data_IF_389791224768
#
_entry.id   IF_389791224768
#
_cell.length_a   1.000
_cell.length_b   1.000
_cell.length_c   1.000
_cell.angle_alpha   90.00
_cell.angle_beta   90.00
_cell.angle_gamma   90.00
#
_symmetry.space_group_name_H-M   'P 1'
#
loop_
_entity.id
_entity.type
_entity.pdbx_description
1 polymer ?
#
# COMPACT_ATOMS: atom_id res chain seq x y z
N UNK A 1 -66.79 -11.86 19.09
CA UNK A 1 -66.28 -12.74 18.16
C UNK A 1 -65.93 -12.18 16.98
N UNK A 2 -65.04 -11.98 15.89
CA UNK A 2 -64.78 -11.12 15.26
C UNK A 2 -63.36 -10.40 15.13
N UNK A 3 -62.31 -10.79 14.71
CA UNK A 3 -61.44 -10.29 13.95
C UNK A 3 -60.61 -9.27 14.09
N UNK A 4 -59.51 -9.22 14.81
CA UNK A 4 -57.63 -8.79 14.33
C UNK A 4 -56.99 -9.55 13.71
N UNK A 5 -56.92 -9.92 12.35
CA UNK A 5 -55.53 -9.88 11.64
C UNK A 5 -55.90 -9.01 10.74
N UNK A 6 -54.68 -8.31 10.68
CA UNK A 6 -53.99 -7.60 9.30
C UNK A 6 -53.21 -6.32 9.75
N UNK A 7 -51.80 -6.97 10.48
CA UNK A 7 -50.75 -5.60 10.03
C UNK A 7 -49.35 -6.23 10.52
N UNK A 8 -48.64 -6.73 9.92
CA UNK A 8 -47.39 -7.54 9.76
C UNK A 8 -46.90 -7.87 8.19
N UNK A 9 -47.09 -6.93 7.67
CA UNK A 9 -45.95 -7.12 6.24
C UNK A 9 -45.26 -5.26 5.51
N UNK A 10 -44.55 -4.88 6.06
CA UNK A 10 -44.35 -4.21 5.32
C UNK A 10 -42.52 -3.32 6.28
N UNK A 11 -41.48 -4.00 6.70
CA UNK A 11 -40.29 -4.01 6.95
C UNK A 11 -39.19 -4.54 6.12
N UNK A 12 -39.35 -4.63 5.38
CA UNK A 12 -37.95 -5.51 4.36
C UNK A 12 -37.17 -5.33 3.45
N UNK A 13 -37.46 -3.95 3.22
CA UNK A 13 -36.63 -3.76 1.59
C UNK A 13 -36.14 -2.29 1.53
N UNK A 14 -35.45 -1.52 2.46
CA UNK A 14 -34.83 -0.57 2.63
C UNK A 14 -33.20 -1.08 3.07
N UNK A 15 -32.56 -1.86 2.76
CA UNK A 15 -30.97 -2.18 3.73
C UNK A 15 -30.04 -2.49 2.41
N UNK A 16 -30.73 -2.75 0.77
CA UNK A 16 -29.95 -2.72 0.22
C UNK A 16 -29.66 -1.45 -0.50
N UNK A 17 -30.24 -0.35 -0.85
CA UNK A 17 -30.00 1.34 -1.47
C UNK A 17 -29.28 1.27 -0.37
N UNK A 18 -29.24 1.54 0.34
CA UNK A 18 -28.11 2.68 1.56
C UNK A 18 -26.86 2.56 1.18
N UNK A 19 -26.03 0.80 1.41
CA UNK A 19 -25.00 0.14 1.15
C UNK A 19 -24.23 0.62 -0.41
N UNK A 20 -25.23 0.54 -1.44
CA UNK A 20 -24.73 0.89 -2.63
C UNK A 20 -24.21 2.91 -2.59
N UNK A 21 -25.00 3.53 -2.21
CA UNK A 21 -24.65 4.93 -2.18
C UNK A 21 -23.55 4.87 -1.11
N UNK A 22 -23.23 5.00 -0.31
CA UNK A 22 -22.35 4.67 0.86
C UNK A 22 -20.68 4.17 0.47
N UNK A 23 -20.79 3.05 -0.79
CA UNK A 23 -19.61 2.98 -1.22
C UNK A 23 -19.18 4.04 -2.52
N UNK A 24 -20.34 3.90 -3.51
CA UNK A 24 -20.35 5.32 -4.35
C UNK A 24 -19.36 6.54 -3.59
N UNK A 25 -20.02 7.04 -2.99
CA UNK A 25 -19.20 8.41 -2.13
C UNK A 25 -17.40 8.34 -2.28
N UNK A 26 -17.29 7.13 -1.56
CA UNK A 26 -15.23 7.28 -1.42
C UNK A 26 -15.10 6.62 -2.68
N UNK A 27 -16.15 5.73 -2.99
CA UNK A 27 -15.01 5.62 -4.93
C UNK A 27 -14.83 6.85 -5.51
N UNK A 28 -15.72 7.89 -5.43
CA UNK A 28 -15.69 8.90 -6.35
C UNK A 28 -14.39 9.86 -5.69
N UNK A 29 -14.49 9.76 -4.65
CA UNK A 29 -13.11 10.57 -4.32
C UNK A 29 -11.62 10.36 -5.24
N UNK A 30 -11.42 9.33 -5.89
CA UNK A 30 -10.61 8.48 -6.37
C UNK A 30 -10.41 9.21 -7.79
N UNK A 31 -9.87 10.01 -8.03
CA UNK A 31 -9.60 10.88 -9.11
C UNK A 31 -8.16 11.07 -9.94
N UNK A 32 -8.26 11.53 -11.44
CA UNK A 32 -7.21 11.08 -12.34
C UNK A 32 -6.44 12.31 -11.38
N UNK A 33 -6.37 13.41 -11.03
CA UNK A 33 -5.47 14.45 -11.06
C UNK A 33 -4.33 14.07 -9.37
N UNK A 34 -5.16 14.12 -8.65
CA UNK A 34 -4.53 13.07 -7.88
C UNK A 34 -3.46 11.74 -8.07
N UNK A 35 -4.13 10.89 -8.71
CA UNK A 35 -3.39 9.88 -9.18
C UNK A 35 -2.25 10.45 -10.01
N UNK A 36 -2.66 11.76 -10.78
CA UNK A 36 -1.07 11.72 -11.78
C UNK A 36 -0.13 12.60 -11.21
N UNK A 37 -0.98 13.55 -9.80
CA UNK A 37 0.40 14.01 -9.02
C UNK A 37 1.55 13.26 -8.40
N UNK A 38 0.42 11.78 -7.63
CA UNK A 38 1.24 11.04 -6.67
C UNK A 38 1.81 10.20 -8.31
N UNK A 39 1.59 10.15 -9.20
CA UNK A 39 2.27 9.39 -10.17
C UNK A 39 3.70 9.81 -10.83
N UNK A 40 3.28 11.22 -10.96
CA UNK A 40 4.47 12.25 -11.62
C UNK A 40 5.92 12.35 -10.11
N UNK A 41 5.37 12.81 -9.10
CA UNK A 41 6.32 12.07 -8.07
C UNK A 41 7.15 10.91 -8.07
N UNK A 42 5.68 9.82 -7.85
CA UNK A 42 6.60 8.47 -7.49
C UNK A 42 7.48 7.99 -8.62
N UNK A 43 7.80 8.38 -9.90
CA UNK A 43 8.12 7.66 -11.47
C UNK A 43 9.02 9.36 -11.35
N UNK A 44 9.21 9.96 -10.62
CA UNK A 44 10.45 11.34 -11.08
C UNK A 44 11.92 10.21 -10.82
N UNK A 45 13.11 10.93 -11.52
CA UNK A 45 14.31 10.71 -11.60
C UNK A 45 14.84 10.38 -10.03
N UNK A 46 14.18 11.12 -9.38
CA UNK A 46 14.53 11.62 -7.86
C UNK A 46 14.45 9.81 -6.86
N UNK A 47 13.67 8.70 -7.46
CA UNK A 47 13.18 7.74 -6.91
C UNK A 47 14.12 6.50 -7.41
N UNK A 48 15.36 7.03 -8.24
CA UNK A 48 16.51 6.66 -9.39
C UNK A 48 15.83 5.38 -9.69
N UNK A 49 14.92 5.16 -10.04
CA UNK A 49 13.88 3.46 -11.06
C UNK A 49 13.90 2.84 -10.00
N UNK A 50 13.78 2.98 -8.76
CA UNK A 50 13.69 2.27 -7.84
C UNK A 50 14.34 0.70 -7.63
N UNK A 51 15.00 0.10 -8.02
CA UNK A 51 15.58 -0.67 -8.45
C UNK A 51 15.73 -1.36 -6.93
N UNK A 52 15.15 -2.73 -6.12
CA UNK A 52 15.42 -3.48 -5.74
C UNK A 52 16.57 -3.38 -4.68
N UNK A 53 16.83 -3.34 -3.18
CA UNK A 53 17.99 -3.09 -2.47
C UNK A 53 18.70 -2.11 -2.29
N UNK A 54 18.14 -0.78 -3.51
CA UNK A 54 18.68 0.67 -3.88
C UNK A 54 18.32 1.77 -2.86
N UNK A 55 19.09 2.80 -3.17
CA UNK A 55 18.76 4.49 -2.35
C UNK A 55 17.13 4.35 -3.10
N UNK A 56 16.70 4.30 -4.27
CA UNK A 56 15.73 4.34 -4.52
C UNK A 56 14.55 3.79 -4.33
N UNK A 57 14.90 2.33 -4.35
CA UNK A 57 13.61 1.35 -3.41
C UNK A 57 13.72 1.78 -2.30
N UNK A 58 14.74 2.40 -0.84
CA UNK A 58 14.28 2.58 0.20
C UNK A 58 13.79 4.14 -0.36
N UNK A 59 14.01 4.73 -0.64
CA UNK A 59 13.27 6.36 -1.13
C UNK A 59 11.87 6.26 -1.81
N UNK A 60 11.45 5.25 -2.08
CA UNK A 60 10.10 4.85 -2.78
C UNK A 60 9.57 4.26 -1.16
N UNK A 61 9.98 3.25 -0.86
CA UNK A 61 9.18 2.41 0.45
C UNK A 61 9.28 3.67 1.83
N UNK A 62 10.17 4.60 1.84
CA UNK A 62 9.87 5.96 2.85
C UNK A 62 8.27 6.61 2.06
N UNK A 63 8.30 7.05 1.01
CA UNK A 63 7.40 7.37 0.57
C UNK A 63 6.07 7.44 0.85
N UNK A 64 5.78 5.51 0.63
CA UNK A 64 4.73 5.06 1.15
C UNK A 64 4.01 4.87 2.23
N UNK A 65 5.35 4.80 3.21
CA UNK A 65 5.54 4.56 4.57
C UNK A 65 4.43 6.42 4.86
N UNK A 66 5.26 7.40 4.45
CA UNK A 66 5.11 8.57 4.86
C UNK A 66 3.67 9.02 4.41
N UNK A 67 2.72 8.24 3.35
CA UNK A 67 1.65 8.49 2.68
C UNK A 67 0.58 8.15 3.77
N UNK A 68 0.97 6.57 4.49
CA UNK A 68 0.10 6.07 5.50
C UNK A 68 0.00 6.80 6.60
N UNK A 69 0.69 7.38 6.95
CA UNK A 69 1.14 8.41 8.22
C UNK A 69 0.29 9.26 8.16
N UNK A 70 0.08 10.31 7.18
CA UNK A 70 -0.45 11.37 6.57
C UNK A 70 -1.79 11.13 6.54
N UNK A 71 -1.99 10.26 5.94
CA UNK A 71 -3.84 9.32 6.13
C UNK A 71 -3.89 8.91 7.50
N UNK A 72 -3.36 8.64 8.45
CA UNK A 72 -3.78 7.78 9.81
C UNK A 72 -4.05 6.82 9.46
N UNK A 73 -3.34 6.35 8.56
CA UNK A 73 -3.79 4.58 8.16
C UNK A 73 -2.50 3.98 8.98
N UNK A 74 -2.96 3.26 10.08
CA UNK A 74 -1.95 2.26 10.55
C UNK A 74 -1.11 1.59 9.83
N UNK A 75 0.51 0.71 10.95
CA UNK A 75 1.05 -0.44 10.15
C UNK A 75 0.30 -1.18 10.22
N UNK A 76 0.64 -2.47 9.51
CA UNK A 76 0.20 -3.98 9.30
C UNK A 76 0.79 -4.64 10.43
N UNK A 77 0.33 -5.61 11.05
CA UNK A 77 0.81 -6.57 11.55
C UNK A 77 2.02 -7.52 11.44
N UNK A 78 3.12 -7.29 12.21
CA UNK A 78 4.34 -7.85 11.95
C UNK A 78 4.89 -7.13 11.48
N UNK A 79 4.87 -5.71 11.47
CA UNK A 79 5.99 -4.54 10.56
C UNK A 79 6.77 -4.02 11.38
N UNK A 80 7.99 -3.78 10.99
CA UNK A 80 8.52 -2.73 11.77
C UNK A 80 8.53 -0.85 11.28
N UNK A 81 7.54 -0.29 11.84
CA UNK A 81 7.58 0.75 11.18
C UNK A 81 7.10 0.99 9.60
N UNK A 82 5.96 0.23 9.31
CA UNK A 82 5.58 -0.21 8.45
C UNK A 82 6.08 -1.08 7.51
N UNK A 83 7.77 -1.62 7.72
CA UNK A 83 8.14 -2.49 6.89
C UNK A 83 8.36 -3.99 7.02
N UNK A 84 8.18 -4.77 6.31
CA UNK A 84 8.64 -5.87 6.09
C UNK A 84 10.07 -5.99 5.78
N UNK A 85 11.13 -5.82 6.71
CA UNK A 85 12.03 -6.59 6.21
C UNK A 85 12.31 -7.72 5.86
N UNK A 86 13.78 -7.72 4.70
CA UNK A 86 14.28 -9.39 4.26
C UNK A 86 15.57 -9.18 2.97
N UNK A 87 16.00 -10.07 3.21
CA UNK A 87 17.05 -10.59 2.06
C UNK A 87 16.52 -11.22 0.71
N UNK A 88 16.81 -10.59 -0.43
CA UNK A 88 16.96 -11.45 -1.37
C UNK A 88 18.09 -11.50 -2.48
N UNK A 89 18.71 -12.95 -2.65
CA UNK A 89 19.66 -13.20 -2.91
C UNK A 89 19.72 -13.35 -5.03
N UNK A 90 20.64 -12.45 -5.12
CA UNK A 90 20.29 -12.00 -6.95
C UNK A 90 21.07 -12.91 -7.40
N UNK A 91 21.00 -14.11 -7.71
CA UNK A 91 21.80 -14.87 -8.55
C UNK A 91 22.33 -14.64 -10.06
N UNK A 92 23.67 -13.79 -9.70
CA UNK A 92 24.81 -13.59 -11.32
C UNK A 92 24.63 -12.80 -11.40
N UNK A 93 23.93 -11.29 -11.54
CA UNK A 93 24.62 -10.10 -11.40
C UNK A 93 25.23 -9.35 -10.30
N UNK A 94 26.59 -9.26 -10.78
CA UNK A 94 26.96 -8.18 -9.75
C UNK A 94 26.64 -7.00 -9.82
N UNK A 95 25.59 -5.99 -8.90
CA UNK A 95 25.43 -4.97 -8.56
C UNK A 95 26.25 -3.74 -7.72
N UNK A 96 27.26 -3.63 -7.85
CA UNK A 96 27.80 -3.05 -7.07
C UNK A 96 27.22 -1.51 -6.17
N UNK A 97 26.75 -2.30 -5.11
CA UNK A 97 25.89 -1.14 -4.08
C UNK A 97 26.93 -0.43 -3.23
N UNK A 98 27.39 0.52 -3.87
CA UNK A 98 28.00 1.82 -2.68
C UNK A 98 27.29 2.24 -1.95
N UNK A 99 26.24 1.88 -0.56
CA UNK A 99 25.44 2.28 0.06
C UNK A 99 25.49 1.77 1.63
N UNK A 100 26.30 2.48 2.50
CA UNK A 100 25.87 2.40 4.18
C UNK A 100 24.48 2.98 4.49
N UNK A 101 23.95 1.88 4.92
CA UNK A 101 22.52 1.79 5.65
C UNK A 101 22.79 2.78 6.81
N UNK A 102 21.68 3.72 7.04
CA UNK A 102 21.52 4.47 8.05
C UNK A 102 21.47 3.51 9.60
N UNK A 103 22.66 3.61 10.72
CA UNK A 103 22.44 3.17 11.89
C UNK A 103 20.88 3.03 12.80
N UNK A 104 19.70 3.34 12.44
CA UNK A 104 19.16 3.39 12.64
C UNK A 104 18.21 2.16 12.49
N UNK A 105 18.55 1.84 11.35
CA UNK A 105 17.71 0.27 10.95
C UNK A 105 18.94 -1.01 11.38
N UNK A 106 18.91 -1.10 13.02
CA UNK A 106 20.32 -1.75 13.65
C UNK A 106 19.63 -3.41 13.50
N UNK A 107 20.56 -3.92 12.44
CA UNK A 107 20.17 -5.73 12.05
C UNK A 107 20.40 -6.23 10.70
N UNK A 108 20.89 -4.80 10.20
CA UNK A 108 20.72 -4.80 8.38
C UNK A 108 22.35 -4.86 7.98
N UNK A 109 23.00 -4.40 9.01
CA UNK A 109 24.46 -4.16 8.72
C UNK A 109 24.93 -5.30 9.06
N UNK A 110 24.65 -6.38 8.84
CA UNK A 110 25.40 -7.92 9.11
C UNK A 110 25.95 -7.98 7.61
N UNK A 111 25.06 -7.84 6.53
CA UNK A 111 25.08 -9.03 5.60
C UNK A 111 25.77 -8.65 4.31
N UNK A 112 26.53 -7.05 4.42
CA UNK A 112 27.16 -6.63 2.85
C UNK A 112 28.65 -6.67 2.38
N UNK A 113 28.67 -8.20 3.18
CA UNK A 113 29.76 -8.89 2.85
C UNK A 113 29.85 -9.90 1.73
N UNK A 114 30.29 -9.89 0.94
CA UNK A 114 30.58 -10.84 -0.46
C UNK A 114 29.95 -11.74 -0.99
N UNK A 115 28.17 -11.78 -0.59
CA UNK A 115 27.48 -13.09 -0.95
C UNK A 115 26.56 -11.89 -2.03
N UNK A 116 26.12 -12.18 -2.98
CA UNK A 116 24.82 -11.55 -3.83
C UNK A 116 23.33 -11.20 -3.21
N UNK A 117 23.39 -11.24 -2.30
CA UNK A 117 22.51 -10.93 -0.93
C UNK A 117 22.40 -9.02 -1.05
N UNK A 118 21.11 -8.66 -1.22
CA UNK A 118 20.77 -7.38 -0.92
C UNK A 118 19.51 -7.23 -0.12
N UNK A 119 19.72 -6.01 1.14
CA UNK A 119 18.46 -5.93 1.74
C UNK A 119 17.41 -4.96 1.19
N UNK A 120 16.14 -5.41 1.63
CA UNK A 120 15.50 -4.52 1.07
C UNK A 120 13.66 -4.79 2.07
N UNK A 121 13.02 -4.23 1.44
CA UNK A 121 11.58 -4.21 2.18
C UNK A 121 9.85 -4.41 1.65
N UNK A 122 9.24 -5.05 2.18
CA UNK A 122 7.72 -4.39 1.30
C UNK A 122 7.25 -3.30 2.55
N UNK A 123 6.36 -2.55 2.15
CA UNK A 123 5.50 -1.53 3.14
C UNK A 123 4.25 -1.83 3.14
N UNK A 124 3.80 -2.46 4.21
CA UNK A 124 2.43 -3.36 4.49
C UNK A 124 1.83 -2.11 5.65
N UNK A 125 0.55 -1.60 5.11
CA UNK A 125 -0.53 -0.82 5.94
C UNK A 125 -1.55 -1.48 5.89
N UNK A 126 -2.68 -1.35 7.25
CA UNK A 126 -3.60 -2.02 7.65
C UNK A 126 -4.91 -0.77 8.09
N UNK A 127 -6.09 -1.31 7.42
CA UNK A 127 -7.68 -0.67 8.32
C UNK A 127 -8.17 -1.76 8.50
N UNK A 128 -8.40 -1.77 10.24
CA UNK A 128 -9.14 -2.72 10.49
C UNK A 128 -10.68 -2.90 10.42
N UNK A 129 -10.80 -4.33 10.19
CA UNK A 129 -12.40 -4.83 9.84
C UNK A 129 -13.14 -4.53 11.48
N UNK A 130 -14.49 -4.30 11.23
CA UNK A 130 -15.35 -4.84 12.64
C UNK A 130 -16.47 -5.83 12.50
N UNK A 131 -16.46 -6.85 11.35
CA UNK A 131 -17.06 -8.26 11.71
C UNK A 131 -16.11 -9.53 11.60
N UNK A 132 -15.31 -9.35 11.05
CA UNK A 132 -14.50 -10.88 10.24
C UNK A 132 -12.70 -10.39 10.50
N UNK A 133 -12.50 -10.58 12.04
CA UNK A 133 -11.40 -10.32 12.42
C UNK A 133 -10.14 -11.26 11.76
N UNK A 134 -10.23 -12.45 11.29
CA UNK A 134 -9.94 -13.33 10.95
C UNK A 134 -9.76 -13.14 9.06
N UNK A 135 -10.51 -12.42 8.71
CA UNK A 135 -10.55 -12.51 6.72
C UNK A 135 -9.59 -11.12 6.59
N UNK A 136 -9.26 -11.13 5.58
CA UNK A 136 -8.86 -10.27 5.48
C UNK A 136 -8.86 -10.25 3.76
N UNK A 137 -8.84 -9.09 3.48
CA UNK A 137 -8.74 -8.30 1.78
C UNK A 137 -7.26 -7.69 1.91
N UNK A 138 -6.48 -8.48 0.88
CA UNK A 138 -5.02 -7.99 -0.05
C UNK A 138 -5.33 -7.50 -1.33
N UNK A 139 -4.72 -5.78 -1.14
CA UNK A 139 -4.25 -5.07 -2.33
C UNK A 139 -2.89 -5.02 -2.58
N UNK A 140 -2.29 -5.86 -3.52
CA UNK A 140 -1.20 -5.55 -3.61
C UNK A 140 -0.58 -4.60 -4.98
N UNK A 141 0.98 -4.10 -4.89
CA UNK A 141 1.59 -4.26 -5.94
C UNK A 141 2.91 -4.13 -5.55
N UNK A 142 3.78 -4.17 -6.87
CA UNK A 142 5.27 -3.75 -6.60
C UNK A 142 5.71 -2.38 -6.73
N UNK A 143 6.79 -2.01 -5.61
CA UNK A 143 7.08 -0.72 -5.68
C UNK A 143 8.35 -0.44 -6.22
N UNK A 144 9.17 -1.56 -6.82
CA UNK A 144 10.50 -1.74 -7.22
C UNK A 144 10.39 -1.61 -9.00
N UNK A 145 11.58 -1.12 -9.50
CA UNK A 145 11.53 -1.65 -10.83
C UNK A 145 12.78 -1.48 -11.12
N UNK A 146 13.57 -1.26 -12.43
CA UNK A 146 14.32 -1.78 -13.37
C UNK A 146 15.93 -0.78 -12.58
N UNK A 147 15.52 0.20 -11.95
CA UNK A 147 16.79 1.38 -11.97
C UNK A 147 17.58 2.38 -12.62
N UNK A 148 18.72 2.15 -12.16
CA UNK A 148 19.71 3.03 -13.54
C UNK A 148 20.43 2.18 -14.16
N UNK A 149 20.35 2.07 -15.86
CA UNK A 149 21.81 2.11 -16.46
C UNK A 149 22.58 2.91 -17.28
N UNK A 150 23.18 2.83 -16.61
CA UNK A 150 24.46 3.81 -17.24
C UNK A 150 23.91 5.33 -16.71
N UNK A 151 23.74 5.84 -17.71
CA UNK A 151 22.94 7.56 -17.59
C UNK A 151 21.32 7.38 -17.60
N UNK A 152 20.85 6.45 -17.93
CA UNK A 152 19.28 6.19 -17.77
C UNK A 152 18.51 5.84 -16.78
N UNK A 153 17.69 6.71 -16.37
CA UNK A 153 16.60 6.15 -15.60
C UNK A 153 15.69 5.48 -15.67
N UNK A 154 15.41 4.74 -15.44
CA UNK A 154 14.13 3.58 -15.80
C UNK A 154 13.01 3.94 -14.24
N UNK A 155 12.25 5.35 -14.93
CA UNK A 155 11.15 5.41 -14.11
C UNK A 155 10.20 4.97 -13.44
N UNK A 156 10.06 3.61 -14.62
CA UNK A 156 8.91 2.39 -14.18
C UNK A 156 7.42 2.76 -13.85
N UNK A 157 6.74 4.26 -14.72
CA UNK A 157 5.58 4.78 -14.31
C UNK A 157 4.15 4.21 -14.67
N UNK A 158 4.41 3.13 -15.86
CA UNK A 158 3.26 1.94 -15.72
C UNK A 158 3.67 0.75 -15.12
N UNK A 159 5.04 0.46 -15.08
CA UNK A 159 5.38 -0.97 -14.90
C UNK A 159 6.20 -0.54 -13.12
N UNK A 160 5.70 -0.64 -11.70
CA UNK A 160 4.72 -0.34 -11.41
C UNK A 160 4.25 0.62 -10.73
N UNK A 161 4.39 1.66 -10.81
CA UNK A 161 4.02 2.94 -10.39
C UNK A 161 2.78 3.36 -10.76
N UNK A 162 2.06 3.40 -11.57
CA UNK A 162 0.23 3.70 -11.37
C UNK A 162 -0.45 2.26 -10.57
N UNK A 163 0.34 1.56 -10.57
CA UNK A 163 -0.37 0.26 -9.94
C UNK A 163 -0.33 0.56 -7.82
N UNK A 164 1.11 1.13 -7.72
CA UNK A 164 1.44 1.63 -6.39
C UNK A 164 0.63 2.81 -6.31
N UNK A 165 0.49 3.90 -7.34
CA UNK A 165 -0.34 4.89 -6.42
C UNK A 165 -1.84 4.64 -6.55
N UNK A 166 -2.45 3.57 -7.19
CA UNK A 166 -3.51 3.46 -7.69
C UNK A 166 -4.19 2.76 -5.65
N UNK A 167 -3.15 2.24 -4.88
CA UNK A 167 -3.24 1.26 -4.29
C UNK A 167 -3.26 2.70 -2.71
N UNK A 168 -2.19 3.89 -3.11
CA UNK A 168 -2.33 4.71 -2.19
C UNK A 168 -3.59 5.21 -2.11
N UNK A 169 -4.44 6.02 -3.24
CA UNK A 169 -5.59 6.53 -3.27
C UNK A 169 -6.93 5.26 -2.61
N UNK A 170 -7.03 4.38 -3.45
CA UNK A 170 -7.89 3.09 -2.71
C UNK A 170 -7.57 3.42 -1.00
N UNK A 171 -6.30 3.25 -0.49
CA UNK A 171 -5.99 3.20 0.96
C UNK A 171 -6.82 4.89 1.35
N UNK A 172 -6.96 5.64 0.75
CA UNK A 172 -7.37 7.17 1.26
C UNK A 172 -8.29 7.01 1.45
N UNK A 173 -9.42 6.37 0.32
CA UNK A 173 -10.82 6.30 0.17
C UNK A 173 -11.60 5.44 1.48
N UNK A 174 -10.89 4.04 1.57
CA UNK A 174 -11.08 3.53 3.16
C UNK A 174 -10.97 4.40 4.23
N UNK A 175 -9.95 4.98 4.27
CA UNK A 175 -9.39 5.62 5.51
C UNK A 175 -10.79 7.04 5.59
N UNK A 176 -11.14 7.54 4.44
CA UNK A 176 -12.55 8.67 4.68
C UNK A 176 -13.60 7.84 5.11
N UNK A 177 -13.66 6.74 4.68
CA UNK A 177 -15.44 5.85 5.16
C UNK A 177 -14.80 5.61 6.49
N UNK A 178 -13.47 5.60 7.33
CA UNK A 178 -13.33 5.07 8.29
C UNK A 178 -13.81 6.15 9.37
N UNK A 179 -13.26 7.80 8.78
CA UNK A 179 -13.28 8.69 9.71
C UNK A 179 -14.71 9.06 9.56
N UNK A 180 -15.80 8.97 8.73
CA UNK A 180 -17.24 8.91 8.73
C UNK A 180 -18.11 7.89 9.26
N UNK A 181 -16.99 7.10 10.02
CA UNK A 181 -17.78 6.06 11.24
C UNK A 181 -18.12 4.57 10.33
N UNK A 182 -18.23 4.57 8.80
CA UNK A 182 -18.22 3.32 8.00
C UNK A 182 -16.93 2.47 7.92
N UNK A 183 -16.96 1.82 8.10
CA UNK A 183 -15.93 0.43 8.58
C UNK A 183 -15.82 -0.35 7.41
N UNK A 184 -15.29 -1.33 6.77
CA UNK A 184 -14.75 -2.20 6.53
C UNK A 184 -15.25 -3.49 6.92
N UNK A 185 -16.06 -4.87 6.69
CA UNK A 185 -16.33 -5.99 7.33
C UNK A 185 -15.09 -6.51 7.71
N UNK A 186 -13.96 -7.00 7.17
CA UNK A 186 -13.16 -7.68 6.88
C UNK A 186 -12.10 -6.55 7.45
N UNK A 187 -10.37 -6.90 7.83
CA UNK A 187 -9.24 -6.43 7.28
C UNK A 187 -8.81 -6.31 5.83
N UNK A 188 -8.36 -4.87 5.62
CA UNK A 188 -7.98 -4.02 4.30
C UNK A 188 -6.32 -4.34 4.71
N UNK A 189 -5.61 -4.76 3.82
CA UNK A 189 -4.25 -4.71 4.23
C UNK A 189 -4.08 -4.51 2.59
N UNK A 190 -3.03 -3.03 2.47
CA UNK A 190 -2.47 -2.58 1.24
C UNK A 190 -1.05 -2.81 1.85
N UNK A 191 -0.63 -3.76 0.53
CA UNK A 191 1.02 -4.23 0.71
C UNK A 191 1.80 -4.34 -0.86
N UNK A 192 2.55 -3.28 -0.57
CA UNK A 192 3.46 -2.97 -1.86
C UNK A 192 5.18 -3.61 -1.54
N UNK A 193 5.13 -4.98 -2.33
CA UNK A 193 6.42 -5.85 -2.40
C UNK A 193 7.73 -5.10 -3.41
N UNK A 194 8.95 -5.78 -2.76
CA UNK A 194 9.87 -4.94 -3.61
C UNK A 194 10.92 -6.53 -3.76
#
# INVERSE_FOLDING_TARGET
>A
MKKLNTLFLILTLSTGCSQEIVSSKYAESINSNDLEDLLSVYSSDGFEGRQTGTKGDRTAANFLRDFYISNKIGPALNTIDYFQPYQLNLPGKMYTFNYSFPSTLRGYDRYAKGDNFVDTQNVASVIEGEIYPESYLIITGHLDHVGIDGDEVYNGADDNGSGTVSILEIAQAFQEAVEDGVRPKRYVVFLHVS
#
